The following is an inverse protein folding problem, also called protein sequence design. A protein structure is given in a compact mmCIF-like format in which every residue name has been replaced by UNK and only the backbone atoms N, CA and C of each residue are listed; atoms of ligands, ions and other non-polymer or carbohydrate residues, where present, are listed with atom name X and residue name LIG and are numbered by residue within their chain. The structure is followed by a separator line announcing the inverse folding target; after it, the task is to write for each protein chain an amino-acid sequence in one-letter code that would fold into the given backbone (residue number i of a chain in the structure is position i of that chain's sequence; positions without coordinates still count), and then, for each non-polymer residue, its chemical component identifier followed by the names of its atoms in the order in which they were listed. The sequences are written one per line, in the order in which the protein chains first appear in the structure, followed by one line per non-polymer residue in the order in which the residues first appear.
data_IF_599125986352
#
_entry.id   IF_599125986352
#
_cell.length_a   1.000
_cell.length_b   1.000
_cell.length_c   1.000
_cell.angle_alpha   90.00
_cell.angle_beta   90.00
_cell.angle_gamma   90.00
#
_symmetry.space_group_name_H-M   'P 1'
#
loop_
_entity.id
_entity.type
_entity.pdbx_description
1 polymer ?
#
# COMPACT_ATOMS: atom_id res chain seq x y z
N UNK A 1 4.39 -49.61 41.89
CA UNK A 1 3.81 -48.49 42.15
C UNK A 1 4.36 -47.07 41.77
N UNK A 2 4.84 -46.46 40.56
CA UNK A 2 5.28 -45.53 40.45
C UNK A 2 4.08 -45.10 38.74
N UNK A 3 3.21 -43.66 39.76
CA UNK A 3 2.53 -43.21 38.82
C UNK A 3 3.51 -42.00 38.17
N UNK A 4 3.49 -42.44 36.77
CA UNK A 4 3.82 -41.22 35.70
C UNK A 4 2.65 -40.38 35.39
N UNK A 5 2.44 -39.86 35.73
CA UNK A 5 1.60 -39.02 35.50
C UNK A 5 1.89 -37.43 35.42
N UNK A 6 2.44 -36.85 34.95
CA UNK A 6 2.54 -35.31 34.70
C UNK A 6 3.37 -34.98 33.59
N UNK A 7 2.33 -35.09 32.41
CA UNK A 7 2.61 -34.40 30.99
C UNK A 7 3.42 -32.88 31.41
N UNK A 8 4.58 -32.70 30.87
CA UNK A 8 5.29 -31.55 30.91
C UNK A 8 5.01 -30.89 30.16
N UNK A 9 4.10 -30.06 30.60
CA UNK A 9 3.32 -28.73 29.62
C UNK A 9 4.09 -27.81 28.70
N UNK A 10 4.91 -27.81 28.39
CA UNK A 10 5.51 -26.44 28.11
C UNK A 10 4.79 -25.47 27.33
N UNK A 11 3.49 -24.92 28.35
CA UNK A 11 3.13 -23.67 27.84
C UNK A 11 3.98 -22.62 27.98
N UNK A 12 4.79 -21.97 27.22
CA UNK A 12 5.42 -20.97 27.11
C UNK A 12 4.62 -19.73 26.84
N UNK A 13 3.31 -19.86 26.84
CA UNK A 13 2.24 -18.87 26.29
C UNK A 13 1.12 -19.11 27.10
N UNK A 14 0.60 -18.56 28.18
CA UNK A 14 -0.87 -19.12 28.48
C UNK A 14 -1.79 -18.78 27.21
N UNK A 15 -3.06 -19.80 27.09
CA UNK A 15 -3.85 -19.64 26.30
C UNK A 15 -4.66 -18.16 26.13
N UNK A 16 -4.40 -17.84 24.91
CA UNK A 16 -5.22 -16.30 25.01
C UNK A 16 -6.52 -16.64 25.31
N UNK A 17 -6.84 -16.17 26.50
CA UNK A 17 -7.97 -15.95 27.19
C UNK A 17 -9.00 -15.28 26.70
N UNK A 18 -8.99 -14.67 25.16
CA UNK A 18 -9.81 -14.50 24.98
C UNK A 18 -11.18 -14.89 24.78
N UNK A 19 -12.08 -14.14 24.58
CA UNK A 19 -13.49 -14.49 24.82
C UNK A 19 -13.46 -15.22 23.07
N UNK A 20 -14.75 -15.90 22.83
CA UNK A 20 -15.31 -16.10 21.31
C UNK A 20 -15.68 -14.92 20.39
N UNK A 21 -15.23 -15.37 19.11
CA UNK A 21 -14.70 -14.48 18.20
C UNK A 21 -16.49 -13.15 17.69
N UNK A 22 -16.77 -12.02 18.53
CA UNK A 22 -17.80 -11.61 18.27
C UNK A 22 -18.26 -11.56 16.68
N UNK A 23 -17.85 -12.23 15.37
CA UNK A 23 -18.25 -12.10 14.24
C UNK A 23 -19.19 -13.63 14.36
N UNK A 24 -18.87 -14.42 14.63
CA UNK A 24 -19.75 -15.70 14.98
C UNK A 24 -21.16 -15.36 15.22
N UNK A 25 -21.65 -14.38 16.53
CA UNK A 25 -22.74 -13.89 16.97
C UNK A 25 -23.31 -12.92 16.48
N UNK A 26 -22.14 -12.15 15.51
CA UNK A 26 -22.42 -11.08 15.28
C UNK A 26 -23.90 -11.42 13.92
N UNK A 27 -25.23 -10.65 14.19
CA UNK A 27 -26.45 -10.50 13.23
C UNK A 27 -25.92 -10.07 11.69
N UNK A 28 -26.34 -10.43 10.56
CA UNK A 28 -25.98 -9.50 9.51
C UNK A 28 -25.58 -8.06 9.07
N UNK A 29 -26.30 -6.87 9.84
CA UNK A 29 -26.31 -6.25 9.50
C UNK A 29 -24.93 -5.78 10.47
N UNK A 30 -24.39 -5.99 11.60
CA UNK A 30 -23.25 -5.86 12.25
C UNK A 30 -22.49 -6.46 11.82
N UNK A 31 -22.24 -7.86 10.83
CA UNK A 31 -21.31 -7.98 9.84
C UNK A 31 -20.77 -6.84 8.86
N UNK A 32 -22.14 -6.74 7.93
CA UNK A 32 -21.87 -5.50 7.19
C UNK A 32 -21.04 -4.50 7.11
N UNK A 33 -21.69 -3.75 8.69
CA UNK A 33 -20.69 -2.83 9.00
C UNK A 33 -19.76 -2.42 9.80
N UNK A 34 -19.01 -3.94 9.87
CA UNK A 34 -18.01 -4.13 10.92
C UNK A 34 -18.16 -3.91 12.23
N UNK A 35 -19.39 -3.70 12.42
CA UNK A 35 -20.01 -2.89 13.88
C UNK A 35 -19.62 -4.09 15.16
N UNK A 36 -19.10 -5.31 14.72
CA UNK A 36 -18.97 -6.17 15.74
C UNK A 36 -17.49 -6.43 16.03
N UNK A 37 -16.69 -5.10 15.84
CA UNK A 37 -15.34 -4.65 16.38
C UNK A 37 -15.22 -3.50 17.79
N UNK A 38 -16.75 -2.99 17.49
CA UNK A 38 -16.87 -1.75 18.39
C UNK A 38 -16.79 -2.14 19.72
N UNK A 39 -16.96 -3.20 20.51
CA UNK A 39 -16.27 -3.72 22.07
C UNK A 39 -14.51 -3.17 21.65
N UNK A 40 -13.91 -3.74 21.14
CA UNK A 40 -13.01 -3.76 21.04
C UNK A 40 -11.90 -2.22 20.87
N UNK A 41 -12.65 -1.69 20.41
CA UNK A 41 -12.21 -0.27 20.12
C UNK A 41 -12.62 0.54 21.09
N UNK A 42 -13.65 0.48 22.06
CA UNK A 42 -13.88 1.35 23.00
C UNK A 42 -13.40 0.71 23.67
N UNK A 43 -12.95 -0.69 24.43
CA UNK A 43 -12.06 -0.81 25.18
C UNK A 43 -10.52 -0.38 24.82
N UNK A 44 -10.05 -0.36 23.73
CA UNK A 44 -8.85 0.75 23.22
C UNK A 44 -8.80 2.26 23.87
N UNK A 45 -9.96 2.97 23.50
CA UNK A 45 -9.98 4.29 24.06
C UNK A 45 -9.76 4.29 25.57
N UNK A 46 -10.30 3.25 26.12
CA UNK A 46 -10.56 3.36 27.67
C UNK A 46 -8.75 3.29 28.32
N UNK A 47 -8.26 2.32 27.52
CA UNK A 47 -7.23 1.86 28.19
C UNK A 47 -5.76 0.90 26.79
N UNK A 48 -4.84 0.77 27.29
CA UNK A 48 -3.99 0.23 26.19
C UNK A 48 -4.07 -1.48 26.23
N UNK A 49 -4.34 -1.76 25.13
CA UNK A 49 -5.03 -3.13 25.08
C UNK A 49 -3.64 -4.35 24.86
N UNK A 50 -4.12 -5.32 26.16
CA UNK A 50 -3.20 -6.50 26.43
C UNK A 50 -3.32 -7.86 25.47
N UNK A 51 -2.59 -8.75 24.97
CA UNK A 51 -3.21 -9.95 24.82
C UNK A 51 -4.14 -10.90 24.96
N UNK A 52 -4.84 -10.46 26.21
CA UNK A 52 -5.66 -11.09 26.82
C UNK A 52 -7.38 -10.40 26.08
N UNK A 53 -7.06 -9.38 25.38
CA UNK A 53 -8.37 -8.77 25.62
C UNK A 53 -8.71 -9.55 23.61
N UNK A 54 -8.01 -9.88 23.08
CA UNK A 54 -7.82 -10.27 21.90
C UNK A 54 -8.53 -11.17 21.76
N UNK A 55 -9.88 -11.89 20.80
CA UNK A 55 -10.40 -12.71 20.94
C UNK A 55 -9.89 -13.87 20.51
N UNK A 56 -10.22 -15.39 20.45
CA UNK A 56 -9.89 -15.90 19.73
C UNK A 56 -10.14 -16.13 17.84
N UNK A 57 -9.23 -16.94 17.51
CA UNK A 57 -9.04 -16.86 15.94
C UNK A 57 -10.36 -17.84 15.72
N UNK A 58 -11.32 -17.62 14.37
CA UNK A 58 -12.13 -18.72 14.41
C UNK A 58 -11.94 -19.98 13.82
N UNK A 59 -12.50 -21.19 13.91
CA UNK A 59 -11.89 -22.19 13.63
C UNK A 59 -11.45 -22.35 12.09
N UNK A 60 -11.96 -21.80 11.19
CA UNK A 60 -11.78 -21.87 9.78
C UNK A 60 -10.42 -21.07 9.14
N UNK A 61 -9.79 -20.17 10.58
CA UNK A 61 -8.67 -19.00 10.46
C UNK A 61 -8.01 -19.59 11.49
N UNK A 62 -7.74 -21.28 12.12
CA UNK A 62 -6.26 -21.46 12.46
C UNK A 62 -5.59 -22.23 11.56
N UNK A 63 -4.19 -22.07 12.24
CA UNK A 63 -2.80 -22.60 11.03
C UNK A 63 -3.42 -23.59 10.57
N UNK A 64 -3.37 -24.97 11.84
CA UNK A 64 -3.53 -26.56 11.53
C UNK A 64 -4.67 -26.65 10.11
N UNK A 65 -5.37 -26.90 10.49
CA UNK A 65 -6.41 -26.94 8.83
C UNK A 65 -6.27 -26.34 7.71
N UNK A 66 -5.77 -24.47 7.81
CA UNK A 66 -5.32 -24.06 6.71
C UNK A 66 -4.27 -24.70 6.05
N UNK A 67 -2.93 -25.11 6.47
CA UNK A 67 -1.80 -25.37 6.25
C UNK A 67 -1.93 -27.08 5.56
N UNK A 68 -2.93 -28.30 6.23
CA UNK A 68 -3.21 -29.28 6.18
C UNK A 68 -3.93 -29.09 4.85
N UNK A 69 -4.85 -28.41 4.23
CA UNK A 69 -5.61 -28.18 3.16
C UNK A 69 -4.68 -28.03 2.06
N UNK A 70 -4.11 -26.65 2.87
CA UNK A 70 -3.15 -26.17 1.41
C UNK A 70 -2.02 -26.87 0.87
N UNK A 71 -1.33 -27.93 1.82
CA UNK A 71 0.05 -29.22 1.76
C UNK A 71 -1.15 -30.03 0.54
N UNK A 72 -1.88 -30.48 1.04
CA UNK A 72 -2.55 -31.65 -0.03
C UNK A 72 -2.85 -31.15 -1.17
N UNK A 73 -3.14 -30.04 -1.51
CA UNK A 73 -2.93 -29.40 -2.44
C UNK A 73 -1.94 -29.29 -3.22
N UNK A 74 -1.04 -28.49 -2.28
CA UNK A 74 0.44 -28.34 -2.65
C UNK A 74 1.35 -29.24 -3.47
N UNK A 75 1.17 -30.56 -2.64
CA UNK A 75 1.83 -32.06 -3.36
C UNK A 75 1.09 -32.46 -4.83
N UNK A 76 -0.44 -32.26 -5.07
CA UNK A 76 -1.33 -32.49 -5.82
C UNK A 76 -0.68 -32.05 -6.99
N UNK A 77 -0.44 -30.40 -6.45
CA UNK A 77 0.26 -29.23 -8.10
C UNK A 77 1.56 -29.36 -8.01
N UNK A 78 2.22 -30.53 -7.99
CA UNK A 78 4.03 -30.55 -8.27
C UNK A 78 4.62 -29.27 -7.70
N UNK A 79 4.27 -29.25 -6.20
CA UNK A 79 5.22 -27.98 -5.40
C UNK A 79 5.23 -26.56 -5.68
N UNK A 80 4.40 -26.22 -6.39
CA UNK A 80 4.03 -24.88 -6.75
C UNK A 80 3.36 -23.89 -5.81
N UNK A 81 4.19 -23.33 -5.13
CA UNK A 81 2.90 -21.94 -4.62
C UNK A 81 1.98 -21.29 -4.99
N UNK A 82 2.22 -20.50 -6.09
CA UNK A 82 1.02 -19.92 -6.63
C UNK A 82 0.10 -20.81 -7.53
N UNK A 83 0.50 -22.08 -8.03
CA UNK A 83 -0.63 -22.90 -8.89
C UNK A 83 -1.43 -23.49 -7.66
N UNK A 84 -1.03 -23.75 -6.16
CA UNK A 84 -1.50 -23.98 -5.09
C UNK A 84 -2.94 -23.45 -4.73
N UNK A 85 -2.29 -21.77 -4.72
CA UNK A 85 -2.35 -20.66 -4.16
C UNK A 85 -4.04 -20.25 -5.18
N UNK A 86 -3.81 -20.78 -6.65
CA UNK A 86 -4.86 -20.52 -7.62
C UNK A 86 -5.97 -21.34 -7.62
N UNK A 87 -5.76 -22.87 -7.10
CA UNK A 87 -6.44 -24.07 -6.91
C UNK A 87 -7.49 -23.92 -5.54
N UNK A 88 -6.93 -23.47 -4.77
CA UNK A 88 -7.76 -22.78 -3.57
C UNK A 88 -8.44 -21.88 -3.50
N UNK A 89 -8.29 -20.66 -3.88
CA UNK A 89 -8.79 -19.14 -3.82
C UNK A 89 -9.47 -19.07 -5.36
N UNK A 90 -9.38 -19.69 -6.61
CA UNK A 90 -9.46 -19.11 -7.77
C UNK A 90 -10.86 -18.37 -7.76
N UNK A 91 -12.10 -19.34 -7.05
CA UNK A 91 -13.83 -18.69 -6.89
C UNK A 91 -13.82 -17.00 -6.41
N UNK A 92 -13.27 -16.98 -5.02
CA UNK A 92 -12.60 -15.86 -4.30
C UNK A 92 -12.08 -15.07 -5.15
N UNK A 93 -11.26 -15.34 -6.08
CA UNK A 93 -9.94 -14.45 -6.64
C UNK A 93 -11.39 -13.41 -7.87
N UNK A 94 -11.69 -14.66 -8.24
CA UNK A 94 -12.34 -14.17 -9.79
C UNK A 94 -13.50 -12.91 -9.22
N UNK A 95 -14.43 -13.42 -8.17
CA UNK A 95 -15.05 -12.39 -7.58
C UNK A 95 -14.52 -10.90 -7.19
N UNK A 96 -13.20 -11.17 -6.63
CA UNK A 96 -12.45 -10.09 -6.11
C UNK A 96 -12.49 -9.16 -7.30
N UNK A 97 -11.78 -9.55 -8.55
CA UNK A 97 -11.57 -8.90 -9.41
C UNK A 97 -12.44 -8.36 -10.10
N UNK A 98 -13.75 -9.04 -10.52
CA UNK A 98 -14.67 -8.36 -10.68
C UNK A 98 -15.43 -7.29 -9.87
N UNK A 99 -15.39 -7.19 -8.74
CA UNK A 99 -15.88 -6.31 -8.16
C UNK A 99 -15.02 -5.24 -7.98
N UNK A 100 -13.94 -5.69 -8.20
CA UNK A 100 -12.41 -4.69 -8.57
C UNK A 100 -13.26 -3.71 -9.85
N UNK A 101 -13.25 -4.41 -10.68
CA UNK A 101 -13.87 -3.36 -12.01
C UNK A 101 -15.00 -2.90 -11.94
N UNK A 102 -15.90 -3.24 -11.01
CA UNK A 102 -17.20 -2.50 -10.76
C UNK A 102 -16.36 -1.06 -9.80
N UNK A 103 -15.98 -1.38 -8.90
CA UNK A 103 -15.37 -0.41 -8.18
C UNK A 103 -14.87 0.59 -9.06
N UNK A 104 -13.94 0.36 -9.58
CA UNK A 104 -13.04 1.22 -10.51
C UNK A 104 -14.22 2.02 -11.43
N UNK A 105 -15.24 0.89 -11.79
CA UNK A 105 -16.39 1.80 -13.07
C UNK A 105 -17.40 3.16 -12.04
N UNK A 106 -17.36 2.83 -10.79
CA UNK A 106 -18.22 3.96 -9.48
C UNK A 106 -16.89 5.06 -9.05
N UNK A 107 -16.06 4.17 -9.56
CA UNK A 107 -15.30 5.88 -9.54
C UNK A 107 -14.79 6.95 -10.52
N UNK A 108 -14.80 5.98 -11.44
CA UNK A 108 -15.28 7.04 -13.17
C UNK A 108 -16.43 7.62 -13.28
N UNK A 109 -17.31 6.98 -12.29
CA UNK A 109 -18.99 7.44 -12.69
C UNK A 109 -19.30 9.24 -12.80
N UNK A 110 -18.46 9.69 -11.40
CA UNK A 110 -18.63 11.04 -11.18
C UNK A 110 -18.09 12.36 -11.99
N UNK A 111 -16.49 12.17 -12.04
CA UNK A 111 -15.76 12.52 -13.26
C UNK A 111 -16.63 12.43 -14.41
N UNK A 112 -16.25 10.91 -14.48
CA UNK A 112 -16.85 10.78 -16.01
C UNK A 112 -17.59 11.02 -17.07
N UNK A 113 -19.12 10.92 -16.18
CA UNK A 113 -20.35 11.32 -16.79
C UNK A 113 -21.24 12.84 -15.44
N UNK A 114 -21.46 12.35 -14.52
CA UNK A 114 -22.08 12.90 -13.68
C UNK A 114 -21.83 14.57 -13.51
N UNK A 115 -20.07 14.95 -13.39
CA UNK A 115 -19.89 16.61 -13.32
C UNK A 115 -20.49 17.29 -14.47
N UNK A 116 -19.87 16.68 -15.39
CA UNK A 116 -20.09 17.36 -16.72
C UNK A 116 -21.50 17.57 -16.89
N UNK A 117 -22.36 16.98 -16.45
CA UNK A 117 -24.25 16.58 -16.98
C UNK A 117 -24.97 17.24 -15.98
N UNK A 118 -24.17 17.79 -14.77
CA UNK A 118 -24.56 18.50 -13.57
C UNK A 118 -24.35 20.24 -13.78
N UNK A 119 -22.75 20.11 -14.36
CA UNK A 119 -22.48 21.55 -14.57
C UNK A 119 -23.62 22.08 -15.64
N UNK A 120 -23.47 21.26 -16.84
CA UNK A 120 -24.31 21.84 -18.22
C UNK A 120 -25.75 22.30 -17.85
N UNK A 121 -26.44 20.94 -17.23
CA UNK A 121 -27.72 21.70 -16.10
C UNK A 121 -28.08 22.57 -15.94
N UNK A 122 -26.98 23.32 -14.91
CA UNK A 122 -27.19 24.26 -14.10
C UNK A 122 -26.94 25.69 -15.32
N UNK A 123 -25.80 25.30 -16.13
CA UNK A 123 -25.74 26.22 -17.04
C UNK A 123 -27.26 26.38 -17.85
N UNK A 124 -28.27 25.94 -18.24
CA UNK A 124 -29.23 26.01 -19.02
C UNK A 124 -30.09 26.84 -18.49
N UNK A 125 -30.52 27.27 -19.70
CA UNK A 125 -31.48 28.59 -19.36
C UNK A 125 -32.61 28.44 -18.38
N UNK A 126 -33.32 27.24 -17.99
CA UNK A 126 -34.13 26.21 -17.79
C UNK A 126 -33.73 25.30 -16.41
N UNK A 127 -33.38 25.61 -15.21
CA UNK A 127 -33.21 24.43 -14.85
C UNK A 127 -34.20 23.73 -14.00
N UNK A 128 -33.76 22.12 -14.58
CA UNK A 128 -34.47 21.12 -14.84
C UNK A 128 -34.04 20.76 -13.06
N UNK A 129 -35.05 21.04 -11.86
CA UNK A 129 -34.33 20.75 -10.48
C UNK A 129 -34.33 18.76 -10.36
N UNK A 130 -35.11 18.37 -10.99
CA UNK A 130 -35.50 17.05 -10.37
C UNK A 130 -34.25 16.46 -11.17
N UNK A 131 -34.20 16.54 -12.50
CA UNK A 131 -33.11 15.38 -13.25
C UNK A 131 -31.31 16.24 -12.29
N UNK A 132 -31.07 17.23 -11.95
CA UNK A 132 -29.82 17.60 -11.14
C UNK A 132 -29.72 16.69 -9.75
N UNK A 133 -31.15 16.68 -9.29
CA UNK A 133 -31.42 15.73 -7.63
C UNK A 133 -31.25 14.42 -7.87
N UNK A 134 -31.70 14.01 -9.31
CA UNK A 134 -31.41 12.67 -9.66
C UNK A 134 -30.01 12.42 -9.76
N UNK A 135 -29.21 12.78 -11.00
CA UNK A 135 -28.01 12.84 -10.58
C UNK A 135 -27.06 13.02 -9.28
N UNK A 136 -26.95 13.95 -9.11
CA UNK A 136 -26.37 14.09 -7.36
C UNK A 136 -26.95 12.73 -6.71
N UNK A 137 -28.22 12.96 -6.62
CA UNK A 137 -28.55 11.55 -5.98
C UNK A 137 -27.73 9.69 -5.93
N UNK A 138 -27.89 9.75 -7.47
CA UNK A 138 -27.19 8.86 -7.74
C UNK A 138 -26.04 8.84 -7.77
N UNK A 139 -25.22 9.77 -7.76
CA UNK A 139 -23.92 9.99 -7.53
C UNK A 139 -23.35 9.86 -6.13
N UNK A 140 -24.13 9.95 -5.23
CA UNK A 140 -24.28 10.01 -3.54
C UNK A 140 -24.01 7.99 -3.54
N UNK A 141 -25.23 7.69 -4.16
CA UNK A 141 -25.76 6.35 -3.93
C UNK A 141 -24.10 5.27 -4.24
N UNK A 142 -24.08 5.52 -4.83
CA UNK A 142 -22.90 4.95 -6.08
C UNK A 142 -21.57 5.24 -5.57
N UNK A 143 -21.43 6.32 -5.05
CA UNK A 143 -20.11 6.15 -3.80
C UNK A 143 -20.44 5.47 -2.75
N UNK A 144 -21.43 5.47 -1.83
CA UNK A 144 -21.45 5.28 -1.00
C UNK A 144 -21.64 3.49 -0.83
N UNK A 145 -22.15 3.05 -2.39
CA UNK A 145 -21.94 1.79 -2.10
C UNK A 145 -20.55 0.94 -3.02
N UNK A 146 -20.09 2.14 -3.45
CA UNK A 146 -18.26 1.69 -3.77
C UNK A 146 -17.17 1.82 -2.72
N UNK A 147 -17.58 3.10 -1.40
CA UNK A 147 -17.10 3.15 -0.33
C UNK A 147 -17.03 1.51 0.25
N UNK A 148 -18.48 1.29 0.24
CA UNK A 148 -18.73 -0.55 1.12
C UNK A 148 -18.15 -1.16 0.62
N UNK A 149 -18.07 -1.65 -0.74
CA UNK A 149 -17.80 -2.46 -1.71
C UNK A 149 -15.92 -1.98 -1.59
N UNK A 150 -15.59 -1.74 -1.44
CA UNK A 150 -14.14 -1.11 -1.34
C UNK A 150 -13.10 -1.61 -0.01
N UNK A 151 -14.04 -1.25 0.76
CA UNK A 151 -13.87 -2.20 2.29
C UNK A 151 -13.96 -2.99 2.39
N UNK A 152 -14.90 -3.92 2.18
CA UNK A 152 -15.11 -5.40 2.01
C UNK A 152 -13.86 -6.13 1.20
N UNK A 153 -14.12 -5.57 0.28
CA UNK A 153 -12.62 -5.88 -0.76
C UNK A 153 -11.55 -6.04 -0.08
N UNK A 154 -11.30 -4.73 0.43
CA UNK A 154 -9.46 -4.89 1.20
C UNK A 154 -9.56 -6.01 2.00
N UNK A 155 -11.24 -6.11 2.83
CA UNK A 155 -11.42 -7.29 3.99
C UNK A 155 -10.88 -8.12 3.44
N UNK A 156 -11.88 -8.69 2.16
CA UNK A 156 -11.52 -10.17 1.70
C UNK A 156 -10.07 -10.50 1.11
N UNK A 157 -9.61 -9.55 0.85
CA UNK A 157 -7.69 -9.67 -0.04
C UNK A 157 -7.15 -10.07 1.70
N UNK A 158 -6.80 -9.06 2.54
CA UNK A 158 -6.25 -9.06 3.75
C UNK A 158 -6.43 -10.49 4.02
N UNK A 159 -7.83 -11.19 4.55
CA UNK A 159 -8.09 -12.47 4.71
C UNK A 159 -7.78 -13.67 3.71
N UNK A 160 -7.25 -13.58 2.63
CA UNK A 160 -6.91 -14.34 1.69
C UNK A 160 -5.35 -14.10 1.82
N UNK A 161 -4.88 -13.36 2.17
CA UNK A 161 -3.11 -12.92 2.26
C UNK A 161 -2.66 -13.75 3.69
N UNK A 162 -3.93 -13.11 4.57
CA UNK A 162 -3.37 -13.39 6.14
C UNK A 162 -3.56 -15.27 6.21
N UNK A 163 -3.94 -15.75 5.57
CA UNK A 163 -4.62 -17.39 5.55
C UNK A 163 -3.65 -18.19 4.62
N UNK A 164 -3.29 -17.39 3.84
CA UNK A 164 -2.55 -17.82 2.35
C UNK A 164 -0.88 -18.17 3.47
N UNK A 165 -0.21 -16.85 3.49
CA UNK A 165 1.24 -15.98 4.73
C UNK A 165 1.20 -17.08 5.53
N UNK A 166 0.33 -17.60 6.64
CA UNK A 166 -0.16 -18.52 7.71
C UNK A 166 0.09 -19.44 7.30
N UNK A 167 -0.03 -20.22 6.42
CA UNK A 167 -0.32 -21.73 5.60
C UNK A 167 0.88 -21.91 5.22
N UNK A 168 1.78 -20.86 4.91
CA UNK A 168 3.25 -21.02 4.29
C UNK A 168 4.06 -20.61 5.59
N UNK A 169 3.74 -19.72 6.27
CA UNK A 169 5.17 -20.22 7.63
C UNK A 169 4.87 -21.36 8.00
N UNK A 170 4.00 -21.82 8.21
CA UNK A 170 3.68 -23.42 8.72
C UNK A 170 4.54 -24.34 8.52
N UNK A 171 4.23 -24.40 6.96
CA UNK A 171 5.00 -25.21 5.95
C UNK A 171 6.61 -24.81 6.15
N UNK A 172 6.58 -23.60 6.21
CA UNK A 172 8.07 -23.14 5.85
C UNK A 172 8.89 -23.16 7.45
N UNK A 173 8.60 -23.85 8.64
CA UNK A 173 9.22 -24.02 9.95
C UNK A 173 8.63 -25.85 9.92
N UNK A 174 7.99 -26.65 9.60
CA UNK A 174 8.07 -27.76 9.49
C UNK A 174 9.19 -28.56 8.63
N UNK A 175 9.20 -27.63 7.95
CA UNK A 175 10.71 -28.02 6.73
C UNK A 175 11.81 -27.45 7.43
N UNK A 176 11.92 -26.23 7.56
CA UNK A 176 13.30 -26.42 8.92
C UNK A 176 14.15 -27.04 9.83
N UNK A 177 12.86 -27.32 10.38
CA UNK A 177 12.75 -28.97 11.34
C UNK A 177 13.17 -30.13 10.69
N UNK A 178 12.68 -30.19 9.62
CA UNK A 178 13.20 -31.46 9.03
C UNK A 178 14.45 -31.54 8.04
N UNK A 179 15.30 -30.34 7.58
CA UNK A 179 15.91 -30.11 6.95
C UNK A 179 17.92 -30.51 7.36
N UNK A 180 18.01 -31.25 6.77
CA UNK A 180 18.93 -32.21 6.75
C UNK A 180 20.53 -31.83 6.52
N UNK A 181 21.96 -31.66 7.45
CA UNK A 181 23.13 -30.64 8.09
C UNK A 181 23.08 -30.53 6.55
N UNK A 182 23.23 -31.22 5.28
CA UNK A 182 23.85 -30.67 3.85
C UNK A 182 22.91 -29.61 3.25
N UNK A 183 21.66 -29.33 3.38
CA UNK A 183 20.63 -27.91 3.37
C UNK A 183 21.02 -27.18 4.39
N UNK A 184 21.19 -26.96 5.47
CA UNK A 184 21.46 -26.19 6.10
C UNK A 184 22.91 -25.65 5.80
N UNK A 185 23.72 -25.72 5.12
CA UNK A 185 25.03 -25.63 4.40
C UNK A 185 24.48 -24.78 3.31
N UNK A 186 23.27 -24.69 2.64
CA UNK A 186 23.32 -24.09 1.37
C UNK A 186 22.23 -22.59 1.56
N UNK A 187 21.69 -23.03 3.12
CA UNK A 187 20.78 -22.08 3.48
C UNK A 187 21.16 -21.55 5.09
N UNK A 188 21.12 -20.41 5.00
CA UNK A 188 22.07 -19.73 6.88
C UNK A 188 20.46 -19.52 7.66
N UNK A 189 21.07 -19.72 8.47
CA UNK A 189 19.44 -19.42 9.72
C UNK A 189 19.16 -18.21 9.57
N UNK A 190 19.95 -17.35 8.91
CA UNK A 190 19.52 -15.78 8.49
C UNK A 190 18.39 -15.68 7.30
N UNK A 191 18.98 -16.82 6.14
CA UNK A 191 18.16 -16.83 5.36
C UNK A 191 16.75 -17.54 5.04
N UNK A 192 16.65 -18.91 6.24
CA UNK A 192 15.39 -19.28 6.79
C UNK A 192 14.50 -18.08 7.34
N UNK A 193 15.11 -17.25 8.46
CA UNK A 193 14.21 -16.21 9.10
C UNK A 193 13.88 -14.87 8.28
N UNK A 194 14.40 -14.67 7.07
CA UNK A 194 14.12 -13.56 5.86
C UNK A 194 12.60 -14.47 5.26
N UNK A 195 13.48 -15.11 5.07
CA UNK A 195 11.83 -15.92 4.18
C UNK A 195 10.79 -16.10 5.08
N UNK A 196 10.87 -16.77 6.54
CA UNK A 196 9.38 -16.49 7.89
C UNK A 196 9.36 -15.00 7.84
N UNK A 197 9.84 -13.69 8.11
CA UNK A 197 9.49 -12.86 7.82
C UNK A 197 9.36 -11.99 7.17
N UNK A 198 10.07 -11.87 5.78
CA UNK A 198 10.07 -10.82 4.61
C UNK A 198 8.78 -11.84 3.78
N UNK A 199 9.73 -13.06 3.20
CA UNK A 199 9.03 -13.06 1.48
C UNK A 199 8.01 -13.88 2.23
N UNK A 200 7.18 -14.20 3.23
CA UNK A 200 5.67 -14.97 3.42
C UNK A 200 5.21 -13.33 3.28
N UNK A 201 5.35 -12.47 4.01
CA UNK A 201 4.44 -11.40 4.42
C UNK A 201 4.40 -10.22 2.58
N UNK A 202 5.33 -10.43 1.50
CA UNK A 202 5.40 -10.26 0.24
C UNK A 202 4.45 -11.29 -0.47
N UNK A 203 4.12 -12.27 -0.31
CA UNK A 203 3.80 -12.82 -0.74
C UNK A 203 1.63 -13.06 -0.23
N UNK A 204 1.50 -12.34 0.36
CA UNK A 204 0.25 -11.70 0.65
C UNK A 204 0.05 -10.85 -0.07
N UNK A 205 0.78 -10.10 -0.53
CA UNK A 205 0.47 -8.91 -0.94
C UNK A 205 0.43 -9.37 -2.71
N UNK A 206 0.70 -10.14 -3.06
CA UNK A 206 0.62 -11.31 -4.21
C UNK A 206 -1.26 -11.11 -5.12
N UNK A 207 -2.36 -11.48 -4.18
CA UNK A 207 -3.71 -11.00 -3.96
C UNK A 207 -3.99 -9.98 -4.56
N UNK A 208 -3.75 -8.71 -3.46
CA UNK A 208 -3.81 -7.24 -4.06
C UNK A 208 -3.22 -6.82 -5.41
N UNK A 209 -2.07 -7.80 -5.35
CA UNK A 209 -1.00 -6.49 -6.61
C UNK A 209 -1.72 -7.31 -7.94
N UNK A 210 -1.69 -8.19 -8.09
CA UNK A 210 -2.51 -9.06 -9.44
C UNK A 210 -3.61 -8.50 -9.80
N UNK A 211 -4.38 -8.30 -9.02
CA UNK A 211 -5.92 -7.56 -9.28
C UNK A 211 -5.90 -6.24 -9.97
N UNK A 212 -4.51 -5.70 -9.36
CA UNK A 212 -4.54 -3.78 -9.39
C UNK A 212 -3.60 -4.15 -10.62
N UNK A 213 -2.55 -4.70 -11.24
CA UNK A 213 -1.92 -5.02 -12.50
C UNK A 213 -2.89 -4.98 -13.73
N UNK A 214 -4.21 -5.49 -13.86
CA UNK A 214 -5.07 -5.42 -14.97
C UNK A 214 -5.81 -4.03 -14.97
N UNK A 215 -6.52 -4.11 -13.59
CA UNK A 215 -7.72 -2.68 -12.77
C UNK A 215 -6.93 -1.38 -13.47
N UNK A 216 -5.84 -0.96 -13.17
CA UNK A 216 -4.82 0.27 -13.15
C UNK A 216 -4.62 0.72 -14.71
N UNK A 217 -4.02 -0.24 -15.48
CA UNK A 217 -4.39 -0.41 -16.69
C UNK A 217 -5.53 -0.11 -17.98
N UNK A 218 -6.67 -0.62 -16.98
CA UNK A 218 -7.71 -0.18 -17.77
C UNK A 218 -8.47 0.76 -17.31
N UNK A 219 -8.14 1.37 -15.84
CA UNK A 219 -8.44 2.99 -15.40
C UNK A 219 -7.91 4.06 -16.22
N UNK A 220 -6.66 3.61 -16.37
CA UNK A 220 -5.54 4.64 -17.35
C UNK A 220 -6.34 4.71 -18.93
N UNK A 221 -6.66 3.51 -19.42
CA UNK A 221 -6.99 3.83 -20.69
C UNK A 221 -9.03 4.72 -20.59
N UNK A 222 -9.22 4.14 -19.52
CA UNK A 222 -10.78 4.59 -19.50
C UNK A 222 -10.56 6.56 -19.02
N UNK A 223 -9.79 6.78 -18.31
CA UNK A 223 -9.61 7.96 -18.21
C UNK A 223 -9.10 8.81 -19.63
N UNK A 224 -8.16 8.27 -19.88
CA UNK A 224 -7.53 8.58 -21.30
C UNK A 224 -8.89 8.90 -22.18
N UNK A 225 -9.47 7.85 -22.46
CA UNK A 225 -10.82 7.81 -23.24
C UNK A 225 -11.89 8.93 -22.84
N UNK A 226 -12.30 9.46 -21.95
CA UNK A 226 -13.14 10.40 -21.49
C UNK A 226 -12.42 11.60 -21.34
N UNK A 227 -11.10 11.72 -21.02
CA UNK A 227 -10.45 13.05 -21.51
C UNK A 227 -10.48 13.51 -23.00
N UNK A 228 -10.39 12.46 -23.68
CA UNK A 228 -10.12 12.37 -25.52
C UNK A 228 -11.51 13.20 -25.46
N UNK A 229 -12.93 12.64 -25.25
CA UNK A 229 -14.06 12.77 -25.32
C UNK A 229 -14.69 14.15 -24.96
N UNK A 230 -13.75 14.81 -24.12
CA UNK A 230 -14.22 16.05 -23.65
C UNK A 230 -13.21 17.21 -24.40
N UNK A 231 -11.74 17.06 -24.18
CA UNK A 231 -10.82 17.77 -24.89
C UNK A 231 -10.48 17.28 -25.84
N UNK A 232 -10.69 16.51 -26.85
CA UNK A 232 -9.88 16.40 -27.73
C UNK A 232 -8.39 15.42 -27.93
N UNK A 233 -7.79 16.02 -28.76
CA UNK A 233 -6.33 15.80 -29.08
C UNK A 233 -5.47 16.64 -27.99
N UNK A 234 -6.38 17.59 -27.41
CA UNK A 234 -5.00 18.25 -26.47
C UNK A 234 -4.19 17.43 -25.35
N UNK A 235 -5.15 16.33 -24.79
CA UNK A 235 -4.92 15.58 -24.28
C UNK A 235 -3.40 14.70 -24.33
N UNK A 236 -2.99 14.73 -25.55
CA UNK A 236 -2.14 14.24 -25.87
C UNK A 236 -0.63 15.13 -25.70
N UNK A 237 -0.66 16.62 -26.04
CA UNK A 237 -0.21 17.33 -25.40
C UNK A 237 0.11 17.43 -24.28
N UNK A 238 -0.87 17.17 -23.49
CA UNK A 238 -0.41 17.37 -22.08
C UNK A 238 -0.05 15.90 -21.62
N UNK A 239 -0.57 14.95 -22.20
CA UNK A 239 0.60 13.70 -22.09
C UNK A 239 2.14 13.82 -22.30
N UNK A 240 2.46 14.81 -23.43
CA UNK A 240 3.67 14.96 -23.59
C UNK A 240 4.40 15.75 -22.18
N UNK A 241 3.18 16.94 -21.94
CA UNK A 241 3.66 17.15 -20.85
C UNK A 241 4.28 17.36 -19.48
N UNK A 242 3.12 15.85 -19.56
CA UNK A 242 3.60 14.95 -18.21
C UNK A 242 4.47 14.05 -18.13
N UNK A 243 4.51 13.63 -19.59
CA UNK A 243 6.10 13.02 -19.86
C UNK A 243 7.79 13.74 -19.57
N UNK A 244 7.43 14.88 -20.01
CA UNK A 244 8.64 15.97 -19.76
C UNK A 244 8.85 16.19 -18.65
N UNK A 245 7.53 16.13 -17.71
CA UNK A 245 7.46 16.66 -16.01
C UNK A 245 8.41 15.68 -15.22
N UNK A 246 7.68 14.34 -15.85
CA UNK A 246 8.14 13.07 -14.99
C UNK A 246 9.62 12.97 -15.41
N UNK A 247 10.13 13.17 -16.21
CA UNK A 247 11.95 13.18 -16.85
C UNK A 247 12.57 14.47 -15.77
N UNK A 248 12.18 15.51 -15.91
CA UNK A 248 12.62 16.17 -14.69
C UNK A 248 12.56 16.23 -13.00
N UNK A 249 11.83 15.40 -12.89
CA UNK A 249 11.43 14.70 -11.38
C UNK A 249 12.37 13.73 -11.40
N UNK A 250 12.52 12.92 -12.08
CA UNK A 250 13.30 11.56 -11.90
C UNK A 250 14.81 12.06 -12.20
N UNK A 251 15.15 13.04 -12.76
CA UNK A 251 16.28 13.69 -12.82
C UNK A 251 17.11 14.34 -10.95
N UNK A 252 15.85 14.82 -10.61
CA UNK A 252 15.61 15.20 -8.98
C UNK A 252 15.76 14.49 -8.49
N UNK A 253 14.89 13.75 -8.57
CA UNK A 253 15.21 12.61 -7.50
C UNK A 253 16.29 11.82 -7.65
N UNK A 254 17.43 11.65 -8.52
CA UNK A 254 18.57 11.01 -8.54
C UNK A 254 19.40 11.99 -8.28
N UNK A 255 19.33 12.85 -8.44
CA UNK A 255 20.28 14.15 -7.17
C UNK A 255 19.95 13.54 -5.74
N UNK A 256 18.41 13.32 -5.61
CA UNK A 256 18.24 13.80 -4.10
C UNK A 256 18.79 12.14 -3.60
N UNK A 257 19.10 11.09 -4.10
CA UNK A 257 19.80 9.70 -4.00
C UNK A 257 20.94 10.10 -3.82
N UNK A 258 21.91 10.77 -4.47
CA UNK A 258 23.06 11.47 -4.36
C UNK A 258 23.71 11.67 -3.19
N UNK A 259 22.69 12.84 -2.71
CA UNK A 259 22.63 13.90 -1.45
C UNK A 259 22.34 13.05 -0.48
N UNK A 260 21.54 12.42 -0.52
CA UNK A 260 21.03 11.08 0.47
C UNK A 260 21.80 10.45 0.91
N UNK A 261 22.97 9.72 0.08
CA UNK A 261 23.96 9.04 0.43
C UNK A 261 25.39 9.52 1.52
N UNK A 262 25.23 11.24 0.72
CA UNK A 262 26.62 11.77 1.58
C UNK A 262 25.95 12.04 2.64
N UNK A 263 25.00 12.91 2.86
CA UNK A 263 24.24 13.19 4.03
C UNK A 263 24.51 11.62 5.11
N UNK A 264 24.23 10.16 4.25
CA UNK A 264 24.67 9.63 5.52
C UNK A 264 26.20 8.94 5.77
N UNK A 265 26.87 9.06 4.86
CA UNK A 265 28.15 9.34 5.81
C UNK A 265 28.98 10.38 6.39
N UNK A 266 28.26 11.52 6.42
CA UNK A 266 28.73 12.49 7.27
C UNK A 266 28.14 12.28 9.01
N UNK A 267 26.72 11.76 8.86
CA UNK A 267 26.34 11.49 10.29
C UNK A 267 27.23 10.01 10.62
N UNK A 268 27.39 8.95 9.27
CA UNK A 268 28.19 8.05 10.22
C UNK A 268 29.80 8.62 11.00
N UNK A 269 30.00 9.49 10.04
CA UNK A 269 31.62 9.53 10.52
C UNK A 269 31.49 10.75 11.84
N UNK A 270 30.23 11.47 11.68
CA UNK A 270 29.94 11.89 13.34
C UNK A 270 29.71 11.17 14.65
N UNK A 271 29.17 10.12 14.54
CA UNK A 271 28.59 8.91 15.03
C UNK A 271 29.83 8.05 15.41
N UNK A 272 31.20 7.99 14.59
CA UNK A 272 31.97 7.01 15.27
C UNK A 272 32.61 7.72 15.91
N UNK A 273 32.96 9.06 15.99
CA UNK A 273 33.79 9.86 16.80
C UNK A 273 32.95 9.69 18.19
N UNK A 274 31.36 10.11 17.74
CA UNK A 274 30.85 10.59 19.01
C UNK A 274 31.04 8.34 20.46
N UNK A 275 30.87 7.61 19.46
CA UNK A 275 31.55 6.37 20.07
C UNK A 275 32.53 6.30 20.50
N UNK A 276 33.69 6.73 20.13
CA UNK A 276 34.87 6.86 20.23
C UNK A 276 35.26 7.33 21.70
N UNK A 277 34.86 8.58 21.81
CA UNK A 277 34.54 9.34 22.92
C UNK A 277 34.02 8.42 23.91
N UNK A 278 32.82 8.59 23.85
CA UNK A 278 31.99 7.30 24.88
C UNK A 278 32.76 6.40 25.44
N UNK A 279 33.00 5.59 24.29
CA UNK A 279 34.11 3.83 24.31
C UNK A 279 35.40 4.81 25.54
N UNK A 280 35.81 6.07 26.08
CA UNK A 280 36.88 6.61 25.92
C UNK A 280 36.85 7.70 27.07
N UNK A 281 35.65 7.57 27.35
CA UNK A 281 35.41 9.01 28.25
C UNK A 281 35.89 9.04 29.66
N UNK A 282 36.43 8.11 30.14
CA UNK A 282 37.46 8.51 31.72
C UNK A 282 38.85 8.63 31.28
N UNK A 283 39.57 8.32 30.29
CA UNK A 283 40.84 9.11 29.58
C UNK A 283 40.56 10.81 29.27
N UNK A 284 39.47 10.33 28.19
CA UNK A 284 38.82 12.46 27.87
C UNK A 284 38.98 13.25 29.45
N UNK A 285 38.11 12.41 30.10
CA UNK A 285 37.97 13.34 31.23
C UNK A 285 39.28 13.43 32.16
N UNK A 286 39.94 12.28 32.44
CA UNK A 286 41.23 12.37 33.49
C UNK A 286 42.11 13.58 32.56
N UNK A 287 42.45 13.61 31.14
CA UNK A 287 43.32 14.88 30.65
C UNK A 287 42.74 15.88 30.23
N UNK A 288 41.23 16.42 30.47
CA UNK A 288 40.59 17.64 30.35
C UNK A 288 40.45 17.86 28.65
N UNK A 289 40.18 16.89 28.07
CA UNK A 289 40.11 17.04 26.07
C UNK A 289 38.24 17.33 26.22
N UNK A 290 37.68 17.56 26.65
CA UNK A 290 36.27 17.74 26.18
C UNK A 290 36.51 18.73 25.67
N UNK A 291 37.27 19.43 25.72
CA UNK A 291 36.41 20.71 24.49
C UNK A 291 37.23 20.22 23.00
N UNK A 292 38.39 19.66 23.13
CA UNK A 292 39.07 19.76 22.02
C UNK A 292 38.29 18.80 20.83
N UNK A 293 37.26 17.28 21.94
CA UNK A 293 36.29 16.58 21.03
C UNK A 293 35.30 17.18 21.13
N UNK A 294 34.83 18.13 21.63
CA UNK A 294 33.17 18.98 21.25
C UNK A 294 33.28 19.64 20.30
N UNK A 295 34.89 20.01 19.84
CA UNK A 295 35.03 21.17 18.72
C UNK A 295 35.15 20.31 17.41
N UNK A 296 35.79 19.03 17.90
CA UNK A 296 36.12 18.18 16.38
C UNK A 296 34.55 17.59 15.77
N UNK A 297 33.56 17.58 17.40
CA UNK A 297 32.31 16.66 16.93
C UNK A 297 31.53 18.22 16.47
N UNK A 298 31.41 19.38 16.62
CA UNK A 298 30.98 20.41 16.05
C UNK A 298 31.78 20.45 14.60
N UNK A 299 32.39 20.24 14.07
CA UNK A 299 32.80 20.72 12.83
C UNK A 299 32.48 19.53 12.30
N UNK A 300 32.15 18.16 12.31
CA UNK A 300 31.78 17.25 11.64
C UNK A 300 30.16 17.26 11.24
N UNK A 301 29.55 18.13 12.59
CA UNK A 301 28.24 18.46 12.70
C UNK A 301 27.86 19.73 11.81
N UNK A 302 28.72 20.74 11.42
CA UNK A 302 28.94 21.93 10.91
C UNK A 302 28.41 21.20 9.22
N UNK A 303 29.21 20.52 8.97
CA UNK A 303 29.49 19.38 7.30
C UNK A 303 28.17 18.65 7.19
N UNK A 304 27.89 17.93 8.26
CA UNK A 304 26.62 17.06 8.22
C UNK A 304 25.49 18.31 8.30
N UNK A 305 24.89 18.92 8.58
CA UNK A 305 24.12 20.09 8.45
C UNK A 305 23.95 21.01 7.43
N UNK A 306 25.14 21.01 6.59
CA UNK A 306 25.40 21.70 5.33
C UNK A 306 24.99 20.76 4.12
N UNK A 307 25.23 19.18 4.79
CA UNK A 307 24.60 18.37 3.46
C UNK A 307 23.41 18.15 3.13
N UNK A 308 22.76 18.20 4.94
CA UNK A 308 21.24 18.43 5.19
C UNK A 308 20.53 18.89 4.49
N UNK A 309 20.83 20.16 4.64
CA UNK A 309 20.01 21.44 4.41
C UNK A 309 20.06 21.97 2.36
N UNK A 310 21.40 20.88 1.93
CA UNK A 310 21.37 20.94 0.63
C UNK A 310 19.80 20.13 0.06
N UNK A 311 20.18 18.26 0.79
CA UNK A 311 19.13 17.42 -0.10
C UNK A 311 17.67 18.48 1.14
N UNK A 312 17.86 18.56 2.02
CA UNK A 312 16.02 19.47 2.12
C UNK A 312 15.52 20.47 1.18
N UNK A 313 16.77 21.30 0.54
CA UNK A 313 16.28 21.97 -0.88
C UNK A 313 16.04 21.25 -1.96
N UNK A 314 16.82 20.02 -2.05
CA UNK A 314 16.21 19.62 -3.47
C UNK A 314 15.00 18.73 -3.30
N UNK A 315 14.79 17.70 -1.81
CA UNK A 315 13.19 18.01 -1.54
C UNK A 315 11.72 18.78 -1.97
N UNK A 316 12.40 20.15 -1.41
CA UNK A 316 11.46 21.29 -1.47
C UNK A 316 10.94 21.42 -2.71
N UNK A 317 12.28 21.27 -3.84
CA UNK A 317 11.96 21.64 -5.10
C UNK A 317 11.40 20.67 -5.83
N UNK A 318 11.74 18.98 -5.53
CA UNK A 318 11.35 18.31 -6.20
C UNK A 318 9.51 17.99 -5.75
N UNK A 319 9.35 18.80 -4.31
CA UNK A 319 8.02 18.52 -4.00
C UNK A 319 7.19 19.22 -4.54
N UNK A 320 7.95 20.89 -4.53
CA UNK A 320 6.79 21.70 -5.06
C UNK A 320 6.61 21.39 -6.86
N UNK A 321 7.53 20.86 -7.81
CA UNK A 321 6.94 20.82 -8.80
C UNK A 321 5.86 19.39 -9.14
N UNK A 322 6.29 18.56 -7.74
CA UNK A 322 5.51 17.32 -8.07
C UNK A 322 3.95 17.68 -7.90
N UNK A 323 3.62 18.69 -6.87
CA UNK A 323 2.43 19.78 -6.77
C UNK A 323 1.97 20.50 -8.02
N UNK A 324 3.06 20.96 -8.48
CA UNK A 324 2.75 22.06 -9.35
C UNK A 324 1.79 21.25 -10.57
N UNK A 325 2.82 19.85 -11.11
CA UNK A 325 2.45 19.73 -12.00
C UNK A 325 1.13 19.18 -12.69
N UNK A 326 -0.13 18.60 -12.20
CA UNK A 326 -1.60 18.80 -11.76
C UNK A 326 -1.86 20.36 -13.02
N UNK A 327 -1.62 21.25 -12.60
CA UNK A 327 -1.90 22.61 -12.95
C UNK A 327 -1.25 22.73 -13.88
N UNK A 328 0.41 22.52 -14.27
CA UNK A 328 0.97 23.05 -15.48
C UNK A 328 0.65 22.11 -16.37
N UNK A 329 0.44 21.04 -16.55
CA UNK A 329 -0.50 20.07 -17.30
C UNK A 329 -2.01 20.66 -17.69
N UNK A 330 -2.52 20.96 -17.01
CA UNK A 330 -3.92 21.09 -16.99
C UNK A 330 -3.86 22.63 -17.87
N UNK A 331 -2.70 23.24 -17.63
CA UNK A 331 -2.48 24.59 -18.65
C UNK A 331 -2.15 24.41 -19.95
N UNK A 332 -1.36 23.75 -19.87
CA UNK A 332 -0.94 23.16 -21.17
C UNK A 332 -2.05 22.45 -22.04
N UNK A 333 -2.93 22.02 -21.45
CA UNK A 333 -4.26 20.86 -22.34
C UNK A 333 -4.95 21.99 -22.68
N UNK A 334 -5.70 23.15 -21.88
CA UNK A 334 -6.50 23.91 -21.81
C UNK A 334 -5.87 24.65 -22.62
N UNK A 335 -4.51 25.43 -23.07
CA UNK A 335 -3.92 26.50 -23.67
C UNK A 335 -4.12 25.66 -25.23
N UNK A 336 -3.88 24.41 -25.44
CA UNK A 336 -3.76 23.90 -26.57
C UNK A 336 -5.65 23.68 -26.97
N UNK A 337 -6.49 23.56 -26.17
CA UNK A 337 -8.14 23.30 -26.36
C UNK A 337 -8.30 24.74 -26.82
N UNK A 338 -7.80 26.03 -26.73
CA UNK A 338 -8.44 27.40 -26.37
C UNK A 338 -7.68 27.81 -27.53
N UNK A 339 -6.35 28.42 -27.64
CA UNK A 339 -5.72 28.29 -28.45
C UNK A 339 -5.26 27.89 -29.62
N UNK A 340 -5.50 27.06 -30.00
CA UNK A 340 -4.84 25.95 -31.01
C UNK A 340 -6.21 25.20 -31.86
N UNK A 341 -6.90 24.49 -30.60
CA UNK A 341 -8.17 24.31 -31.57
C UNK A 341 -9.36 24.77 -31.75
N UNK A 342 -9.13 26.16 -31.31
CA UNK A 342 -10.27 27.32 -31.67
C UNK A 342 -11.95 26.92 -30.55
N UNK A 343 -11.49 25.96 -29.69
CA UNK A 343 -12.77 25.38 -29.16
C UNK A 343 -13.31 26.44 -27.78
N UNK A 344 -14.25 26.55 -27.24
CA UNK A 344 -14.82 27.20 -25.95
C UNK A 344 -14.73 25.88 -25.05
N UNK A 345 -13.76 26.91 -24.10
CA UNK A 345 -13.47 26.17 -23.15
C UNK A 345 -15.08 26.56 -21.82
N UNK A 346 -16.01 25.65 -21.78
CA UNK A 346 -16.80 25.86 -20.77
C UNK A 346 -16.59 25.21 -19.30
N UNK A 347 -17.80 25.61 -18.26
CA UNK A 347 -16.93 25.17 -16.89
C UNK A 347 -17.35 23.72 -16.73
N UNK A 348 -17.98 23.21 -17.64
CA UNK A 348 -18.69 21.74 -17.58
C UNK A 348 -16.90 21.08 -17.66
N UNK A 349 -16.40 21.62 -19.28
CA UNK A 349 -15.38 21.10 -19.55
C UNK A 349 -14.04 21.22 -18.53
N UNK A 350 -13.94 22.35 -17.58
CA UNK A 350 -12.65 22.44 -16.96
C UNK A 350 -12.88 21.87 -15.29
N UNK A 351 -14.11 21.84 -15.19
CA UNK A 351 -14.39 20.85 -13.72
C UNK A 351 -14.40 19.55 -14.01
N UNK A 352 -14.71 18.66 -15.26
CA UNK A 352 -14.73 17.46 -15.58
C UNK A 352 -13.29 16.70 -16.08
N UNK A 353 -12.45 18.07 -16.64
CA UNK A 353 -11.24 17.82 -17.27
C UNK A 353 -10.28 17.65 -16.05
N UNK A 354 -10.63 18.65 -14.70
CA UNK A 354 -9.94 18.74 -13.65
C UNK A 354 -10.19 17.10 -12.87
N UNK A 355 -11.03 16.70 -12.64
CA UNK A 355 -11.23 15.46 -11.68
C UNK A 355 -11.06 14.44 -12.49
N UNK A 356 -10.93 14.42 -13.92
CA UNK A 356 -10.23 12.97 -14.64
C UNK A 356 -8.98 12.79 -14.46
N UNK A 357 -8.30 14.22 -14.66
CA UNK A 357 -6.62 14.26 -14.13
C UNK A 357 -6.30 14.06 -12.80
N UNK A 358 -7.18 14.17 -11.72
CA UNK A 358 -6.70 13.47 -10.54
C UNK A 358 -6.88 12.00 -10.26
N UNK A 359 -8.34 11.51 -11.17
CA UNK A 359 -8.06 9.95 -11.05
C UNK A 359 -7.03 9.81 -12.29
N UNK A 360 -6.28 10.24 -13.33
CA UNK A 360 -5.43 9.62 -14.00
C UNK A 360 -4.20 10.13 -13.33
N UNK A 361 -3.51 10.63 -12.63
CA UNK A 361 -2.50 10.79 -11.42
C UNK A 361 -2.65 9.70 -10.29
N UNK A 362 -3.40 9.55 -9.58
CA UNK A 362 -3.95 8.58 -8.86
C UNK A 362 -3.55 7.04 -9.38
N UNK A 363 -3.93 6.71 -10.58
CA UNK A 363 -3.43 5.73 -11.29
C UNK A 363 -1.92 5.64 -11.60
N UNK A 364 -1.79 6.92 -12.27
CA UNK A 364 -0.17 6.69 -12.26
C UNK A 364 0.80 6.71 -11.31
N UNK A 365 0.84 7.34 -10.15
CA UNK A 365 1.28 7.27 -8.83
C UNK A 365 1.36 5.73 -8.15
N UNK A 366 -0.11 5.09 -8.71
CA UNK A 366 0.01 3.79 -8.33
C UNK A 366 0.99 2.65 -8.51
N UNK A 367 0.50 2.53 -9.69
CA UNK A 367 1.11 1.82 -10.93
C UNK A 367 2.70 1.39 -10.36
N UNK A 368 3.82 2.25 -10.30
CA UNK A 368 5.09 1.93 -9.86
C UNK A 368 4.47 0.77 -8.31
N UNK A 369 3.83 1.11 -7.83
CA UNK A 369 3.51 0.92 -6.39
C UNK A 369 3.22 -0.89 -6.50
N UNK A 370 1.99 -1.17 -7.61
CA UNK A 370 1.52 -2.22 -8.13
C UNK A 370 2.51 -3.09 -8.57
N UNK A 371 3.81 -2.52 -9.46
CA UNK A 371 4.40 -3.52 -10.20
C UNK A 371 5.69 -3.98 -8.96
N UNK A 372 6.04 -2.92 -8.29
CA UNK A 372 7.23 -3.17 -7.23
C UNK A 372 6.47 -4.53 -6.79
N UNK A 373 4.90 -4.30 -6.03
CA UNK A 373 4.86 -5.38 -4.93
C UNK A 373 4.69 -6.32 -5.46
N UNK A 374 4.32 -6.45 -7.16
CA UNK A 374 4.01 -7.72 -7.73
C UNK A 374 5.28 -8.26 -8.49
N UNK A 375 6.67 -7.79 -8.52
CA UNK A 375 7.93 -8.33 -8.83
C UNK A 375 8.46 -8.81 -7.39
N UNK A 376 8.02 -8.01 -6.46
CA UNK A 376 8.53 -8.60 -5.17
C UNK A 376 7.95 -10.05 -4.11
N UNK A 377 6.34 -9.95 -4.81
CA UNK A 377 5.77 -11.44 -4.50
C UNK A 377 6.11 -12.52 -5.52
N UNK A 378 6.56 -12.28 -6.66
CA UNK A 378 6.87 -13.11 -7.52
C UNK A 378 8.36 -13.95 -7.14
N UNK A 379 9.43 -12.79 -6.87
CA UNK A 379 10.56 -13.35 -6.20
C UNK A 379 10.73 -14.14 -4.86
N UNK A 380 9.92 -13.74 -3.98
CA UNK A 380 9.75 -14.19 -2.63
C UNK A 380 8.53 -15.91 -2.85
N UNK A 381 8.07 -15.57 -4.10
CA UNK A 381 7.41 -17.38 -4.19
C UNK A 381 8.12 -17.93 -4.96
N UNK A 382 9.25 -18.03 -5.48
CA UNK A 382 10.42 -18.05 -5.81
C UNK A 382 11.42 -18.76 -5.18
#
# INVERSE_FOLDING_TARGET
MLQSDTKAQYATFEPVRGGANPIEAAGFFSRFVFGWTKPLLTLGNQRQLAPEDLWRLQDANKVQPLTQHFQSVYERKGRAILSSFFAIYWGRFILIGLLQFLSMVGDLYGPGYVLGEVIAAVEAPTLNATYVLQLVGSLYAVQLANAVLKNHLNYLNDMIGIQFSSSLRSMLFEKALRLDASSKKEKTAGDIANLFSVDTINVMSFATSIHAMWVLPLQIGAVLYLLYTIVGWAIFVGLAAVLVILIFNGCFAALMGTESERFMKLKDDRMKVVNEVFGSIQIIKFNAWEEKFLAKIRQLRSAELGSVKRFMRIILILITFMNCTPILVTIVVFATFTMWMKQALTVAIVFSTLALFKSLQDALIGLPVVLSGMIQSLVSAK
#
